data_IF_645171215850
#
_entry.id   IF_645171215850
#
_cell.length_a   1.000
_cell.length_b   1.000
_cell.length_c   1.000
_cell.angle_alpha   90.00
_cell.angle_beta   90.00
_cell.angle_gamma   90.00
#
_symmetry.space_group_name_H-M   'P 1'
#
loop_
_entity.id
_entity.type
_entity.pdbx_description
1 polymer ?
#
# COMPACT_ATOMS: atom_id res chain seq x y z
N UNK A 1 -7.20 11.40 8.79
CA UNK A 1 -6.20 12.56 8.50
C UNK A 1 -6.65 13.45 8.52
N UNK A 2 -5.75 14.04 8.57
CA UNK A 2 -5.34 15.38 8.12
C UNK A 2 -6.38 16.54 6.74
N UNK A 3 -7.09 17.30 6.69
CA UNK A 3 -8.01 17.67 5.63
C UNK A 3 -6.86 17.95 4.43
N UNK A 4 -5.36 18.45 4.48
CA UNK A 4 -4.80 18.81 3.33
C UNK A 4 -4.12 16.99 2.66
N UNK A 5 -4.17 16.72 3.32
CA UNK A 5 -3.82 14.56 2.56
C UNK A 5 -4.71 14.61 2.07
N UNK A 6 -5.99 14.75 2.74
CA UNK A 6 -6.89 14.00 1.66
C UNK A 6 -7.31 14.89 0.32
N UNK A 7 -6.61 16.45 0.43
CA UNK A 7 -6.97 17.17 -0.64
C UNK A 7 -6.03 16.69 -1.66
N UNK A 8 -4.52 16.18 -1.24
CA UNK A 8 -3.72 15.64 -2.28
C UNK A 8 -4.44 15.12 -2.81
N UNK A 9 -4.54 13.76 -2.00
CA UNK A 9 -5.26 12.49 -2.78
C UNK A 9 -6.10 12.75 -3.56
N UNK A 10 -7.15 13.09 -3.11
CA UNK A 10 -8.45 13.86 -4.33
C UNK A 10 -7.81 14.34 -5.67
N UNK A 11 -6.94 15.40 -5.01
CA UNK A 11 -6.19 15.61 -6.99
C UNK A 11 -5.53 14.93 -7.30
N UNK A 12 -5.26 13.96 -6.97
CA UNK A 12 -4.04 12.85 -7.85
C UNK A 12 -4.98 11.87 -8.10
N UNK A 13 -6.30 11.21 -7.43
CA UNK A 13 -7.69 10.72 -8.60
C UNK A 13 -7.78 11.22 -9.36
N UNK A 14 -8.21 12.61 -9.38
CA UNK A 14 -8.82 13.52 -10.19
C UNK A 14 -8.06 13.74 -11.96
N UNK A 15 -6.90 13.53 -11.06
CA UNK A 15 -5.75 13.81 -12.36
C UNK A 15 -5.31 12.58 -13.14
N UNK A 16 -4.94 11.73 -12.77
CA UNK A 16 -4.81 10.43 -12.69
C UNK A 16 -5.51 9.28 -13.16
N UNK A 17 -6.72 8.96 -12.44
CA UNK A 17 -8.10 8.39 -12.66
C UNK A 17 -7.39 7.06 -11.69
N UNK A 18 -8.50 6.24 -12.13
CA UNK A 18 -8.21 4.96 -10.76
C UNK A 18 -7.11 4.04 -11.20
N UNK A 19 -6.75 3.70 -12.47
CA UNK A 19 -5.62 2.96 -12.36
C UNK A 19 -3.98 3.60 -12.00
N UNK A 20 -3.62 4.70 -12.73
CA UNK A 20 -2.43 4.91 -12.05
C UNK A 20 -2.24 5.82 -11.11
N UNK A 21 -3.55 6.30 -10.02
CA UNK A 21 -4.08 6.45 -8.45
C UNK A 21 -3.33 4.92 -7.49
N UNK A 22 -3.93 3.84 -8.27
CA UNK A 22 -3.64 2.72 -7.75
C UNK A 22 -2.16 2.48 -7.97
N UNK A 23 -1.73 2.35 -8.97
CA UNK A 23 -0.18 2.11 -8.44
C UNK A 23 0.83 3.66 -8.03
N UNK A 24 0.44 4.90 -7.94
CA UNK A 24 0.81 6.02 -7.09
C UNK A 24 0.93 5.86 -5.69
N UNK A 25 -0.30 4.48 -5.45
CA UNK A 25 -1.09 4.47 -3.80
C UNK A 25 -0.06 3.31 -3.45
N UNK A 26 0.39 2.37 -4.60
CA UNK A 26 1.16 1.42 -4.06
C UNK A 26 2.56 2.03 -4.11
N UNK A 27 3.72 2.58 -4.76
CA UNK A 27 4.90 3.12 -4.23
C UNK A 27 4.83 4.09 -3.14
N UNK A 28 3.55 4.77 -2.25
CA UNK A 28 3.52 5.58 -1.50
C UNK A 28 3.34 4.54 -0.25
N UNK A 29 2.49 3.50 -0.40
CA UNK A 29 2.66 1.95 0.80
C UNK A 29 4.12 1.48 0.89
N UNK A 30 5.02 1.18 -0.38
CA UNK A 30 5.89 1.00 0.07
C UNK A 30 7.51 2.19 0.47
N UNK A 31 6.86 3.01 0.09
CA UNK A 31 7.90 4.57 0.88
C UNK A 31 7.64 4.52 2.53
N UNK A 32 6.19 4.11 2.77
CA UNK A 32 5.39 3.62 4.21
C UNK A 32 6.43 2.74 4.77
N UNK A 33 6.65 1.41 4.16
CA UNK A 33 7.51 0.02 4.20
C UNK A 33 9.06 1.16 4.52
N UNK A 34 9.48 1.70 4.38
CA UNK A 34 10.84 1.86 3.82
C UNK A 34 10.73 2.89 5.24
N UNK A 35 10.02 3.84 5.40
CA UNK A 35 9.79 4.71 6.63
C UNK A 35 10.06 4.07 7.93
N UNK A 36 9.29 3.07 8.03
CA UNK A 36 9.53 2.08 8.78
C UNK A 36 10.16 1.10 9.09
N UNK A 37 11.25 1.11 8.75
CA UNK A 37 12.82 0.53 8.52
C UNK A 37 12.25 -1.05 7.81
N UNK A 38 11.39 -1.43 6.68
CA UNK A 38 11.15 -2.43 6.16
C UNK A 38 12.29 -2.49 4.68
N UNK A 39 13.25 -3.66 4.90
CA UNK A 39 13.94 -3.57 3.42
C UNK A 39 13.13 -4.34 2.52
N UNK A 40 12.72 -3.90 1.76
CA UNK A 40 12.27 -4.00 0.36
C UNK A 40 13.12 -4.94 -0.31
N UNK A 41 12.56 -6.26 -0.55
CA UNK A 41 13.49 -7.57 -1.39
C UNK A 41 12.65 -7.17 -2.96
N UNK A 42 11.46 -7.05 -3.34
CA UNK A 42 10.59 -7.04 -4.59
C UNK A 42 9.62 -5.67 -4.40
N UNK A 43 9.59 -5.32 -5.43
CA UNK A 43 8.81 -3.88 -5.59
C UNK A 43 8.61 -3.73 -7.07
N UNK A 44 7.09 -4.21 -7.31
CA UNK A 44 6.33 -4.79 -8.98
C UNK A 44 5.49 -3.95 -9.06
N UNK A 45 5.19 -2.88 -10.38
CA UNK A 45 3.92 -2.23 -10.33
C UNK A 45 2.82 -3.53 -11.50
N UNK A 46 3.49 -4.73 -11.68
CA UNK A 46 2.57 -5.64 -12.25
C UNK A 46 3.07 -6.57 -11.64
N UNK A 47 2.32 -8.11 -11.41
CA UNK A 47 2.87 -8.81 -10.92
C UNK A 47 2.30 -9.51 -9.30
N UNK A 48 2.09 -10.23 -9.02
CA UNK A 48 2.45 -10.98 -7.70
C UNK A 48 3.10 -11.85 -6.56
N UNK A 49 3.63 -11.08 -5.35
CA UNK A 49 3.05 -10.21 -4.79
C UNK A 49 3.34 -8.87 -5.64
N UNK A 50 2.46 -7.91 -4.57
CA UNK A 50 3.35 -6.53 -5.14
C UNK A 50 4.40 -6.01 -4.58
N UNK A 51 4.47 -6.25 -3.15
CA UNK A 51 5.62 -6.38 -2.22
C UNK A 51 6.07 -7.33 -1.21
N UNK A 52 7.24 -7.91 -1.57
CA UNK A 52 8.02 -8.42 -0.55
C UNK A 52 9.45 -7.64 0.25
N UNK A 53 8.79 -7.46 1.29
CA UNK A 53 9.87 -6.93 2.05
C UNK A 53 10.05 -7.54 3.88
N UNK A 54 11.06 -7.42 4.27
CA UNK A 54 11.68 -7.84 5.42
C UNK A 54 11.70 -6.79 6.17
N UNK A 55 11.69 -6.98 7.91
CA UNK A 55 11.88 -6.01 8.83
C UNK A 55 12.11 -7.47 10.01
N UNK A 56 12.93 -6.94 10.86
CA UNK A 56 13.55 -7.69 12.29
C UNK A 56 13.49 -9.77 11.69
N UNK A 57 14.44 -9.68 10.71
CA UNK A 57 14.62 -11.13 9.99
C UNK A 57 13.16 -11.52 9.47
N UNK A 58 11.93 -11.08 9.88
CA UNK A 58 10.80 -11.34 9.64
C UNK A 58 10.61 -10.91 8.31
N UNK A 59 9.77 -12.16 7.42
CA UNK A 59 9.50 -11.72 6.02
C UNK A 59 7.99 -11.71 5.60
N UNK A 60 7.85 -10.51 4.84
CA UNK A 60 6.35 -10.06 5.00
C UNK A 60 6.28 -9.79 2.91
N UNK A 61 4.93 -10.37 2.78
CA UNK A 61 4.33 -10.26 1.19
C UNK A 61 3.28 -9.14 1.59
N UNK A 62 2.99 -8.32 0.30
CA UNK A 62 1.81 -7.42 0.34
C UNK A 62 1.09 -7.59 -0.96
N UNK A 63 0.06 -7.67 -1.15
CA UNK A 63 -0.47 -7.31 -2.10
C UNK A 63 -1.51 -6.26 -1.99
N UNK A 64 -1.24 -5.17 -2.95
CA UNK A 64 -2.18 -3.94 -2.51
C UNK A 64 -3.27 -3.65 -3.65
N UNK A 65 -4.47 -3.07 -2.87
CA UNK A 65 -5.70 -2.81 -3.34
C UNK A 65 -5.93 -1.27 -3.01
N UNK A 66 -6.63 -0.91 -4.30
CA UNK A 66 -7.43 0.47 -4.02
C UNK A 66 -8.73 0.16 -4.52
N UNK A 67 -9.65 1.12 -3.99
CA UNK A 67 -10.92 0.56 -3.88
C UNK A 67 -11.67 1.93 -3.49
N UNK A 68 -12.49 2.31 -4.57
CA UNK A 68 -13.71 3.28 -4.60
C UNK A 68 -14.93 2.32 -4.00
N UNK A 69 -15.15 3.40 -2.79
CA UNK A 69 -16.39 2.31 -2.39
C UNK A 69 -15.96 1.11 -1.27
N UNK A 70 -17.29 0.78 -0.35
CA UNK A 70 -17.26 0.31 0.77
C UNK A 70 -16.74 -1.67 0.77
N UNK A 71 -16.78 -1.72 -0.53
CA UNK A 71 -16.48 -3.28 -0.84
C UNK A 71 -15.05 -3.31 -1.53
N UNK A 72 -14.10 -4.43 -1.45
CA UNK A 72 -13.20 -4.95 -2.17
C UNK A 72 -13.00 -5.94 -2.74
N UNK A 73 -12.77 -6.38 -3.83
CA UNK A 73 -12.96 -7.73 -4.59
C UNK A 73 -10.76 -8.33 -4.44
N UNK A 74 -11.32 -9.54 -3.61
CA UNK A 74 -9.92 -10.37 -3.29
C UNK A 74 -9.91 -11.44 -4.33
N UNK A 75 -9.30 -11.84 -5.39
CA UNK A 75 -8.80 -12.88 -6.25
C UNK A 75 -8.40 -13.95 -5.06
N UNK A 76 -8.29 -14.81 -5.70
CA UNK A 76 -7.55 -16.46 -5.70
C UNK A 76 -6.13 -16.35 -5.51
N UNK A 77 -5.95 -15.39 -7.16
CA UNK A 77 -4.64 -14.90 -7.37
C UNK A 77 -3.74 -14.07 -6.42
N UNK A 78 -4.19 -13.24 -6.18
CA UNK A 78 -3.92 -12.07 -5.00
C UNK A 78 -3.60 -12.89 -3.39
N UNK A 79 -4.46 -13.99 -3.03
CA UNK A 79 -4.00 -14.70 -1.86
C UNK A 79 -2.88 -15.32 -1.91
N UNK A 80 -2.90 -16.42 -3.14
CA UNK A 80 -1.97 -17.22 -3.57
C UNK A 80 -0.61 -16.73 -3.64
N UNK A 81 -0.47 -15.45 -4.79
CA UNK A 81 0.31 -14.08 -4.55
C UNK A 81 1.04 -14.35 -2.93
N UNK A 82 0.39 -13.97 -2.26
CA UNK A 82 1.39 -13.26 -1.09
C UNK A 82 1.64 -14.77 -0.51
N UNK A 83 0.81 -15.65 -0.09
CA UNK A 83 0.91 -16.74 0.70
C UNK A 83 1.88 -18.04 0.21
N UNK A 84 1.90 -17.65 -0.69
CA UNK A 84 3.21 -18.67 -1.24
C UNK A 84 4.63 -17.77 -0.85
N UNK A 85 4.49 -16.63 -0.51
CA UNK A 85 6.41 -16.27 0.22
C UNK A 85 6.56 -15.83 1.39
N UNK A 86 5.33 -16.36 2.66
CA UNK A 86 5.73 -16.03 3.82
C UNK A 86 4.78 -16.03 4.03
N UNK A 87 4.30 -16.58 5.79
CA UNK A 87 3.59 -16.74 6.37
C UNK A 87 2.63 -15.38 6.93
N UNK A 88 3.82 -13.98 6.70
CA UNK A 88 2.90 -12.38 7.13
C UNK A 88 2.94 -12.00 5.85
N UNK A 89 1.46 -13.11 5.22
CA UNK A 89 1.31 -12.58 3.80
C UNK A 89 -0.18 -11.62 4.58
N UNK A 90 -0.12 -10.23 3.58
CA UNK A 90 -1.11 -9.46 3.79
C UNK A 90 -1.72 -8.55 2.38
N UNK A 91 -3.42 -8.48 2.82
CA UNK A 91 -3.75 -7.84 1.41
C UNK A 91 -3.74 -5.99 2.30
N UNK A 92 -3.02 -5.11 1.68
CA UNK A 92 -3.19 -4.22 1.90
C UNK A 92 -3.93 -3.38 1.32
N UNK A 93 -5.38 -2.73 1.54
CA UNK A 93 -6.90 -2.14 0.96
C UNK A 93 -6.50 -0.46 1.48
N UNK A 94 -6.10 0.47 0.55
CA UNK A 94 -6.43 2.04 0.25
C UNK A 94 -8.33 1.99 0.03
N UNK A 95 -8.89 2.15 0.72
CA UNK A 95 -10.29 2.76 0.54
C UNK A 95 -9.99 4.35 0.14
N UNK A 96 -10.44 4.91 -0.41
CA UNK A 96 -10.92 6.04 -1.11
C UNK A 96 -11.83 6.51 -2.24
N UNK A 97 -12.98 7.53 -2.31
CA UNK A 97 -12.42 8.81 -1.37
C UNK A 97 -13.05 8.64 -0.33
N UNK A 98 -12.96 8.06 0.78
CA UNK A 98 -13.81 7.97 1.91
C UNK A 98 -12.64 9.20 2.66
N UNK A 99 -13.37 9.73 3.86
CA UNK A 99 -12.63 10.89 4.48
C UNK A 99 -11.64 9.92 5.47
N UNK A 100 -11.59 9.00 5.76
CA UNK A 100 -10.80 7.53 6.30
C UNK A 100 -10.04 6.90 5.56
N UNK A 101 -9.39 7.69 4.71
CA UNK A 101 -8.73 7.47 3.59
C UNK A 101 -7.46 6.58 4.35
N UNK A 102 -7.24 5.27 4.87
CA UNK A 102 -6.23 4.52 5.29
C UNK A 102 -6.01 3.09 5.23
N UNK A 103 -4.73 2.92 5.23
CA UNK A 103 -4.50 1.31 4.70
C UNK A 103 -5.20 1.09 5.83
N UNK A 104 -5.73 -0.84 5.55
CA UNK A 104 -6.61 -1.80 6.41
C UNK A 104 -5.55 -3.16 6.06
N UNK A 105 -4.80 -3.48 6.77
CA UNK A 105 -3.80 -4.40 6.76
C UNK A 105 -4.44 -6.27 7.13
N UNK A 106 -5.21 -6.78 6.09
CA UNK A 106 -5.91 -8.07 6.71
C UNK A 106 -4.75 -8.77 6.39
N UNK A 107 -4.79 -10.10 7.52
CA UNK A 107 -4.08 -10.75 7.11
C UNK A 107 -4.53 -12.07 5.99
N UNK A 108 -3.51 -12.47 5.00
CA UNK A 108 -4.72 -12.93 4.03
C UNK A 108 -5.10 -14.99 4.31
N UNK A 109 -4.20 -15.08 5.74
CA UNK A 109 -4.51 -16.62 5.91
C UNK A 109 -6.30 -16.24 6.77
N UNK A 110 -6.63 -15.34 7.22
CA UNK A 110 -7.60 -15.44 7.59
C UNK A 110 -8.96 -14.58 6.85
N UNK A 111 -8.85 -14.81 5.77
CA UNK A 111 -9.69 -14.18 4.56
C UNK A 111 -9.38 -15.02 3.19
N UNK A 112 -10.39 -15.24 2.82
CA UNK A 112 -11.04 -15.84 1.23
C UNK A 112 -11.10 -15.10 0.13
N UNK A 113 -10.96 -15.33 -1.35
CA UNK A 113 -11.44 -15.22 -2.51
C UNK A 113 -12.94 -14.30 -2.40
N UNK A 114 -13.55 -13.55 -2.55
CA UNK A 114 -14.59 -12.68 -2.80
C UNK A 114 -14.60 -11.21 -2.30
N UNK A 115 -15.37 -10.85 -2.16
CA UNK A 115 -16.13 -9.61 -2.32
C UNK A 115 -16.24 -9.30 -0.67
N UNK A 116 -15.59 -7.97 -0.47
CA UNK A 116 -15.39 -8.24 1.58
C UNK A 116 -15.98 -6.72 1.44
N UNK A 117 -16.33 -5.90 2.93
CA UNK A 117 -16.75 -5.06 3.47
C UNK A 117 -15.56 -4.27 3.92
N UNK A 118 -14.99 -2.93 3.80
CA UNK A 118 -13.39 -2.71 4.54
C UNK A 118 -13.72 -2.78 5.71
N UNK A 119 -14.45 -2.62 6.08
CA UNK A 119 -15.17 -2.37 7.52
C UNK A 119 -14.73 -3.85 8.24
N UNK A 120 -15.14 -5.10 7.63
CA UNK A 120 -14.84 -6.43 7.71
C UNK A 120 -13.45 -6.90 7.94
N UNK A 121 -12.44 -6.29 7.06
CA UNK A 121 -11.34 -6.28 6.70
C UNK A 121 -10.40 -5.89 7.92
N UNK A 122 -11.01 -5.06 8.38
CA UNK A 122 -10.64 -4.21 9.69
C UNK A 122 -10.69 -5.53 11.09
N UNK A 123 -11.43 -6.48 10.81
CA UNK A 123 -11.42 -7.01 12.00
C UNK A 123 -10.15 -8.05 12.43
N UNK A 124 -9.64 -8.30 11.02
CA UNK A 124 -8.82 -9.08 10.42
C UNK A 124 -7.67 -9.16 10.44
N UNK A 125 -7.60 -7.26 10.61
CA UNK A 125 -6.26 -6.69 10.31
C UNK A 125 -5.02 -7.01 11.33
N UNK A 126 -4.25 -6.29 11.63
CA UNK A 126 -3.07 -6.32 12.04
C UNK A 126 -2.59 -4.65 12.88
N UNK A 127 -3.16 -4.50 13.56
CA UNK A 127 -3.68 -3.18 14.45
C UNK A 127 -2.34 -2.65 14.43
N UNK A 128 -0.97 -3.04 14.99
CA UNK A 128 -0.44 -2.15 15.42
C UNK A 128 0.85 -1.51 13.95
N UNK A 129 0.71 -2.62 13.14
CA UNK A 129 1.32 -2.33 11.69
C UNK A 129 0.76 -1.72 10.86
N UNK A 130 -0.86 -1.87 10.71
CA UNK A 130 -1.67 -0.81 10.60
C UNK A 130 -1.53 0.83 11.28
N UNK A 131 -1.51 0.70 12.67
CA UNK A 131 -1.62 2.06 13.02
C UNK A 131 0.00 2.81 12.53
N UNK A 132 1.53 2.10 12.54
CA UNK A 132 2.52 2.51 12.12
C UNK A 132 2.79 3.12 10.53
N UNK A 133 1.84 1.96 9.79
CA UNK A 133 2.19 2.48 8.34
C UNK A 133 0.65 3.75 7.99
N UNK A 134 -0.43 3.59 8.63
CA UNK A 134 -0.92 5.19 8.56
C UNK A 134 -0.31 6.63 9.21
N UNK A 135 0.41 5.92 9.97
CA UNK A 135 1.20 7.62 10.32
C UNK A 135 2.03 8.28 9.30
N UNK A 136 2.75 6.72 8.81
CA UNK A 136 3.70 7.00 8.02
C UNK A 136 3.07 7.82 6.57
N UNK A 137 2.02 7.44 6.34
CA UNK A 137 1.45 7.36 4.76
C UNK A 137 1.26 9.19 4.67
N UNK A 138 0.40 9.70 5.83
CA UNK A 138 0.28 11.01 5.93
C UNK A 138 1.49 11.86 5.33
N UNK A 139 2.26 11.39 6.03
CA UNK A 139 4.12 12.47 5.77
C UNK A 139 4.38 12.13 4.52
N UNK A 140 4.10 11.00 4.12
CA UNK A 140 4.65 10.22 2.27
C UNK A 140 4.05 11.26 1.40
N UNK A 141 2.52 11.29 1.90
CA UNK A 141 1.83 12.46 0.70
C UNK A 141 2.25 13.27 0.56
N UNK A 142 2.29 14.42 2.23
CA UNK A 142 2.73 15.36 2.08
C UNK A 142 4.04 15.68 1.13
N UNK A 143 4.87 14.66 1.86
CA UNK A 143 6.12 15.02 1.01
C UNK A 143 7.10 14.64 -0.31
N UNK A 144 5.96 13.78 -0.87
CA UNK A 144 5.86 13.37 -2.34
C UNK A 144 4.83 14.11 -3.32
N UNK A 145 3.82 14.60 -2.47
CA UNK A 145 2.33 14.91 -3.64
C UNK A 145 3.24 15.73 -4.84
N UNK A 146 3.63 16.88 -4.85
CA UNK A 146 4.68 17.37 -5.77
C UNK A 146 4.94 16.35 -7.29
N UNK A 147 5.59 14.93 -6.72
CA UNK A 147 6.84 14.61 -7.79
C UNK A 147 4.97 13.56 -8.31
N UNK A 148 4.43 12.64 -7.04
CA UNK A 148 3.39 11.87 -7.90
C UNK A 148 1.93 12.90 -8.47
N UNK A 149 2.54 14.21 -8.21
CA UNK A 149 1.51 14.44 -9.10
C UNK A 149 1.89 14.98 -10.86
N UNK A 150 2.90 15.24 -10.74
CA UNK A 150 3.63 14.73 -12.26
C UNK A 150 3.68 13.48 -12.62
N UNK A 151 3.86 12.52 -12.12
CA UNK A 151 3.01 11.04 -12.48
C UNK A 151 3.59 9.95 -11.98
N UNK A 152 2.89 8.98 -12.27
CA UNK A 152 3.72 7.45 -11.56
C UNK A 152 5.08 7.32 -12.04
N UNK A 153 5.94 7.42 -12.98
CA UNK A 153 7.04 7.11 -13.60
C UNK A 153 8.07 8.15 -12.72
N UNK A 154 7.59 9.29 -12.99
CA UNK A 154 8.48 10.14 -11.86
C UNK A 154 8.41 9.86 -10.58
N UNK A 155 7.58 9.36 -9.82
CA UNK A 155 7.57 8.56 -8.32
C UNK A 155 8.00 7.40 -8.29
N UNK A 156 8.08 6.84 -9.20
CA UNK A 156 8.35 5.64 -9.37
C UNK A 156 10.16 5.35 -9.31
N UNK A 157 10.41 6.35 -10.07
CA UNK A 157 11.94 6.58 -9.97
C UNK A 157 12.80 7.37 -9.06
N UNK A 158 12.01 8.08 -7.98
CA UNK A 158 12.37 8.52 -7.03
C UNK A 158 12.29 7.45 -6.02
N UNK A 159 11.62 6.43 -5.98
CA UNK A 159 11.40 5.52 -5.38
C UNK A 159 12.18 4.49 -5.48
N UNK A 160 12.65 4.22 -6.68
CA UNK A 160 14.09 3.61 -6.87
C UNK A 160 15.36 3.99 -6.04
N UNK A 161 15.32 5.17 -6.25
CA UNK A 161 16.94 5.87 -5.67
C UNK A 161 16.86 5.36 -4.57
N UNK A 162 15.77 6.10 -3.21
CA UNK A 162 15.57 5.96 -2.01
C UNK A 162 16.14 4.12 -1.90
N UNK A 163 15.44 3.13 -2.53
CA UNK A 163 15.42 1.85 -2.20
C UNK A 163 17.15 1.52 -2.43
N UNK A 164 17.46 2.12 -2.93
CA UNK A 164 19.60 1.56 -3.65
C UNK A 164 20.11 2.33 -2.67
N UNK A 165 19.59 3.36 -1.70
CA UNK A 165 20.53 4.48 -0.69
C UNK A 165 20.43 3.55 0.51
N UNK A 166 19.25 2.53 0.90
CA UNK A 166 18.93 1.93 1.72
C UNK A 166 19.25 0.67 1.80
N UNK A 167 19.58 0.23 0.61
CA UNK A 167 20.64 -1.31 0.49
C UNK A 167 22.10 -1.08 0.75
N UNK A 168 22.55 0.21 0.66
CA UNK A 168 24.07 0.37 0.83
C UNK A 168 24.41 0.86 2.23
N UNK A 169 23.37 1.05 3.12
CA UNK A 169 23.67 1.17 5.08
C UNK A 169 23.63 0.10 5.64
#
# INVERSE_FOLDING_TARGET
MKPRVYSNLKKLWEKHGAHDFGRISQIFFGFCLIERQFQIKIFQLTGRPDIVAVRNNKKFAFEVKTQSGSDVAIKNEDLLGVKGYTEQAIIAVLSYPDLDCMWVLAKANDIRAGKWPIAFLKQHSISSLEDELNESFQKIIEKYFTTAYLGTTSLYDVFEEVCKLEKNK
#
